data_IF_109233418170
#
_entry.id   IF_109233418170
#
_cell.length_a   1.000
_cell.length_b   1.000
_cell.length_c   1.000
_cell.angle_alpha   90.00
_cell.angle_beta   90.00
_cell.angle_gamma   90.00
#
_symmetry.space_group_name_H-M   'P 1'
#
loop_
_entity.id
_entity.type
_entity.pdbx_description
1 polymer ?
#
# COMPACT_ATOMS: atom_id res chain seq x y z
N UNK A 1 9.42 21.31 -19.11
CA UNK A 1 8.44 20.40 -20.17
C UNK A 1 7.55 20.24 -20.13
N UNK A 2 6.89 20.12 -21.31
CA UNK A 2 5.80 18.93 -21.05
C UNK A 2 5.71 17.77 -20.95
N UNK A 3 4.14 17.36 -20.65
CA UNK A 3 4.19 15.74 -20.19
C UNK A 3 4.72 14.70 -21.44
N UNK A 4 4.02 15.12 -22.52
CA UNK A 4 4.44 14.51 -23.77
C UNK A 4 6.22 15.04 -23.90
N UNK A 5 6.48 16.06 -23.92
CA UNK A 5 8.47 16.24 -24.14
C UNK A 5 9.01 15.45 -23.17
N UNK A 6 7.84 14.63 -21.87
CA UNK A 6 8.77 14.02 -20.58
C UNK A 6 8.77 12.49 -21.02
N UNK A 7 7.34 11.97 -22.17
CA UNK A 7 7.25 10.96 -22.41
C UNK A 7 8.37 10.33 -24.02
N UNK A 8 8.36 11.33 -24.60
CA UNK A 8 9.86 11.43 -25.32
C UNK A 8 10.91 11.13 -24.95
N UNK A 9 11.54 12.13 -23.78
CA UNK A 9 12.43 11.77 -23.34
C UNK A 9 12.83 10.71 -22.92
N UNK A 10 11.81 9.81 -22.19
CA UNK A 10 11.90 8.51 -21.36
C UNK A 10 12.35 7.38 -22.93
N UNK A 11 11.47 7.72 -24.01
CA UNK A 11 10.93 7.41 -25.29
C UNK A 11 12.94 6.77 -25.98
N UNK A 12 13.25 7.73 -26.19
CA UNK A 12 14.34 8.19 -26.69
C UNK A 12 15.42 7.85 -25.79
N UNK A 13 15.30 7.58 -24.28
CA UNK A 13 16.41 7.00 -23.63
C UNK A 13 16.23 5.58 -23.80
N UNK A 14 15.39 5.03 -23.24
CA UNK A 14 14.87 3.48 -23.44
C UNK A 14 14.74 2.84 -24.90
N UNK A 15 15.22 3.80 -26.20
CA UNK A 15 14.73 3.29 -27.27
C UNK A 15 16.81 2.97 -27.57
N UNK A 16 17.90 2.97 -26.27
CA UNK A 16 19.33 2.88 -26.68
C UNK A 16 19.71 1.29 -26.54
N UNK A 17 18.43 0.52 -25.71
CA UNK A 17 18.72 -0.33 -25.14
C UNK A 17 18.10 -1.56 -26.19
N UNK A 18 18.64 -2.67 -26.19
CA UNK A 18 18.60 -3.95 -27.42
C UNK A 18 17.10 -4.24 -26.70
N UNK A 19 16.66 -4.71 -25.38
CA UNK A 19 15.25 -4.87 -24.96
C UNK A 19 14.52 -4.08 -24.89
N UNK A 20 14.36 -2.82 -25.34
CA UNK A 20 13.51 -2.06 -24.98
C UNK A 20 12.70 -1.90 -23.81
N UNK A 21 11.31 -1.55 -23.28
CA UNK A 21 10.49 -1.38 -22.39
C UNK A 21 10.45 -2.83 -21.72
N UNK A 22 11.04 -2.85 -19.75
CA UNK A 22 10.30 -3.84 -19.33
C UNK A 22 9.03 -4.12 -19.22
N UNK A 23 8.57 -5.52 -19.12
CA UNK A 23 7.31 -5.92 -19.43
C UNK A 23 6.00 -5.16 -18.16
N UNK A 24 4.65 -5.14 -18.78
CA UNK A 24 4.33 -3.89 -17.56
C UNK A 24 4.14 -4.14 -16.08
N UNK A 25 3.83 -5.54 -15.96
CA UNK A 25 4.34 -6.01 -14.27
C UNK A 25 5.67 -6.00 -14.34
N UNK A 26 6.45 -6.01 -14.40
CA UNK A 26 7.83 -5.37 -14.11
C UNK A 26 7.96 -3.77 -14.00
N UNK A 27 7.33 -2.64 -14.86
CA UNK A 27 7.32 -1.48 -14.59
C UNK A 27 6.44 -1.25 -13.49
N UNK A 28 5.33 -2.43 -12.77
CA UNK A 28 4.71 -1.58 -12.32
C UNK A 28 5.61 -2.11 -10.44
N UNK A 29 6.34 -3.12 -10.43
CA UNK A 29 7.07 -3.62 -9.35
C UNK A 29 8.07 -2.28 -9.44
N UNK A 30 8.70 -2.04 -10.65
CA UNK A 30 9.58 -0.58 -10.32
C UNK A 30 8.71 0.67 -9.53
N UNK A 31 7.71 0.79 -9.97
CA UNK A 31 6.99 1.69 -9.43
C UNK A 31 6.56 1.75 -7.68
N UNK A 32 6.27 0.58 -7.60
CA UNK A 32 6.25 0.06 -6.32
C UNK A 32 7.19 0.17 -5.35
N UNK A 33 8.85 -0.08 -5.83
CA UNK A 33 9.65 0.08 -5.35
C UNK A 33 10.35 1.90 -5.24
N UNK A 34 10.26 2.63 -6.19
CA UNK A 34 10.40 3.94 -6.06
C UNK A 34 9.14 4.55 -5.16
N UNK A 35 8.17 4.47 -5.05
CA UNK A 35 6.84 4.57 -4.04
C UNK A 35 7.66 4.32 -2.49
N UNK A 36 8.21 3.11 -2.40
CA UNK A 36 8.48 2.78 -0.82
C UNK A 36 9.48 3.88 -0.73
N UNK A 37 10.68 3.89 -2.03
CA UNK A 37 11.75 4.90 -1.37
C UNK A 37 11.66 6.53 -1.34
N UNK A 38 10.53 7.11 -1.87
CA UNK A 38 9.69 8.30 -1.50
C UNK A 38 8.94 8.37 -0.38
N UNK A 39 8.30 7.12 -0.12
CA UNK A 39 8.08 7.46 1.42
C UNK A 39 9.05 7.27 2.40
N UNK A 40 10.25 6.03 2.40
CA UNK A 40 11.16 6.45 3.13
C UNK A 40 11.97 7.90 3.57
N UNK A 41 12.28 8.62 2.14
CA UNK A 41 12.67 10.33 2.53
C UNK A 41 11.18 11.06 3.12
N UNK A 42 10.16 11.06 2.76
CA UNK A 42 9.08 11.59 3.54
C UNK A 42 9.11 11.12 5.07
N UNK A 43 9.44 10.54 5.56
CA UNK A 43 9.52 9.58 6.66
C UNK A 43 10.43 10.22 7.65
N UNK A 44 11.84 10.18 6.77
CA UNK A 44 13.02 11.09 7.47
C UNK A 44 12.82 12.64 7.65
N UNK A 45 12.13 13.27 6.56
CA UNK A 45 11.90 14.37 6.41
C UNK A 45 10.71 15.18 7.10
N UNK A 46 9.63 14.28 6.98
CA UNK A 46 9.03 15.25 7.77
C UNK A 46 7.89 14.33 8.85
N UNK A 47 8.55 13.15 9.21
CA UNK A 47 8.18 11.98 10.72
C UNK A 47 8.41 12.86 11.63
N UNK A 48 8.07 11.93 12.52
CA UNK A 48 8.06 12.63 14.35
C UNK A 48 9.34 12.32 14.75
N UNK A 49 9.84 11.67 14.13
CA UNK A 49 11.55 11.52 14.84
C UNK A 49 12.45 12.64 13.68
N UNK A 50 12.69 13.69 13.79
CA UNK A 50 14.04 13.89 13.10
C UNK A 50 14.75 13.22 13.35
N UNK A 51 15.64 12.93 12.28
CA UNK A 51 17.33 12.51 12.75
C UNK A 51 18.17 13.64 12.86
N UNK A 52 19.01 13.94 13.26
CA UNK A 52 20.17 14.89 13.32
C UNK A 52 20.76 14.88 12.02
N UNK A 53 20.94 16.67 11.93
CA UNK A 53 21.38 17.12 11.38
C UNK A 53 22.54 16.93 10.11
N UNK A 54 23.11 15.59 10.38
CA UNK A 54 24.47 15.19 9.43
C UNK A 54 24.43 14.33 8.76
N UNK A 55 23.47 13.84 8.28
CA UNK A 55 23.11 13.35 6.61
C UNK A 55 22.60 14.60 5.83
N UNK A 56 23.26 14.85 4.12
CA UNK A 56 22.40 15.26 3.47
C UNK A 56 21.37 14.66 3.54
N UNK A 57 20.11 15.74 3.48
CA UNK A 57 18.29 15.53 3.30
C UNK A 57 18.47 14.60 1.76
N UNK A 58 18.07 13.74 2.03
CA UNK A 58 18.07 12.45 0.65
C UNK A 58 17.18 13.23 0.02
N UNK A 59 16.89 13.07 -1.48
CA UNK A 59 16.45 14.00 -2.30
C UNK A 59 15.38 13.45 -3.00
N UNK A 60 13.69 13.86 -1.94
CA UNK A 60 12.60 13.57 -2.45
C UNK A 60 12.41 13.85 -3.85
N UNK A 61 13.39 14.92 -4.36
CA UNK A 61 12.93 15.22 -6.02
C UNK A 61 13.61 14.22 -7.16
N UNK A 62 14.47 13.62 -6.60
CA UNK A 62 15.28 12.31 -7.28
C UNK A 62 14.04 11.72 -6.85
N UNK A 63 13.73 10.87 -6.01
CA UNK A 63 12.42 9.70 -6.31
C UNK A 63 10.74 10.29 -6.43
N UNK A 64 10.70 11.48 -6.61
CA UNK A 64 9.59 11.69 -7.28
C UNK A 64 9.98 12.00 -8.79
N UNK A 65 11.51 11.81 -9.56
CA UNK A 65 11.98 11.85 -10.59
C UNK A 65 11.64 10.75 -11.25
N UNK A 66 12.18 9.32 -10.21
CA UNK A 66 12.42 7.97 -10.40
C UNK A 66 10.80 7.33 -11.06
N UNK A 67 9.62 7.89 -9.89
CA UNK A 67 8.50 7.49 -9.65
C UNK A 67 7.57 8.24 -11.48
N UNK A 68 8.13 9.38 -11.40
CA UNK A 68 8.05 10.08 -13.12
C UNK A 68 8.56 9.33 -14.31
N UNK A 69 9.80 8.68 -14.31
CA UNK A 69 10.39 8.19 -14.91
C UNK A 69 9.59 7.04 -15.58
N UNK A 70 9.75 6.20 -13.98
CA UNK A 70 8.32 4.49 -14.60
C UNK A 70 6.91 4.85 -15.24
N UNK A 71 6.79 5.85 -14.44
CA UNK A 71 4.94 6.40 -15.02
C UNK A 71 4.95 6.54 -16.21
N UNK A 72 6.25 7.54 -17.00
CA UNK A 72 6.74 7.42 -18.44
C UNK A 72 6.61 6.61 -18.96
N UNK A 73 7.39 5.95 -18.52
CA UNK A 73 8.10 4.39 -19.25
C UNK A 73 6.41 3.54 -19.51
N UNK A 74 5.99 3.31 -18.54
CA UNK A 74 4.37 2.55 -18.75
C UNK A 74 3.40 2.61 -19.81
N UNK A 75 3.55 4.39 -19.35
CA UNK A 75 2.54 5.22 -20.27
C UNK A 75 3.14 4.98 -21.75
N UNK A 76 3.97 5.21 -22.21
CA UNK A 76 4.77 4.73 -23.09
C UNK A 76 4.76 3.37 -24.05
N UNK A 77 4.77 2.62 -23.17
CA UNK A 77 4.28 1.01 -23.48
C UNK A 77 3.17 0.89 -23.87
N UNK A 78 2.36 1.25 -22.75
CA UNK A 78 1.01 0.97 -22.83
C UNK A 78 0.27 1.99 -24.26
N UNK A 79 0.93 2.77 -25.15
CA UNK A 79 0.31 3.67 -25.77
C UNK A 79 -0.67 4.80 -25.29
N UNK A 80 -0.47 5.40 -23.96
CA UNK A 80 -1.30 6.16 -22.96
C UNK A 80 -0.43 7.70 -23.17
N UNK A 81 -1.53 8.52 -23.73
CA UNK A 81 -0.87 9.86 -23.23
C UNK A 81 -0.89 10.43 -22.14
N UNK A 82 0.06 10.64 -21.35
CA UNK A 82 0.60 10.85 -19.96
C UNK A 82 -0.49 12.29 -19.77
N UNK A 83 -0.52 13.47 -20.92
CA UNK A 83 -0.86 14.81 -21.00
C UNK A 83 -2.33 14.32 -21.09
N UNK A 84 -2.84 13.90 -21.72
CA UNK A 84 -4.12 13.73 -22.01
C UNK A 84 -4.91 13.32 -20.77
N UNK A 85 -4.51 12.09 -20.15
CA UNK A 85 -4.51 11.66 -18.70
C UNK A 85 -4.85 12.25 -17.67
N UNK A 86 -3.87 13.42 -17.64
CA UNK A 86 -3.37 14.29 -16.88
C UNK A 86 -4.38 15.60 -16.69
N UNK A 87 -4.60 15.58 -18.03
CA UNK A 87 -5.75 16.79 -18.32
C UNK A 87 -7.24 16.49 -17.86
N UNK A 88 -7.65 14.99 -18.02
CA UNK A 88 -8.95 14.45 -17.91
C UNK A 88 -9.50 14.39 -16.31
N UNK A 89 -8.01 14.14 -15.40
CA UNK A 89 -8.02 14.02 -13.80
C UNK A 89 -8.40 15.45 -13.20
N UNK A 90 -7.80 16.43 -14.10
CA UNK A 90 -7.60 17.66 -13.34
C UNK A 90 -9.10 18.52 -13.91
N UNK A 91 -9.74 17.95 -15.36
CA UNK A 91 -11.44 18.07 -15.57
C UNK A 91 -12.16 17.97 -14.54
N UNK A 92 -11.60 16.20 -14.10
CA UNK A 92 -12.69 15.31 -12.72
C UNK A 92 -12.70 16.13 -11.81
N UNK A 93 -11.21 16.98 -11.44
CA UNK A 93 -11.48 17.67 -9.94
C UNK A 93 -11.91 18.90 -10.41
N UNK A 94 -12.10 19.50 -11.39
CA UNK A 94 -12.06 20.91 -11.11
C UNK A 94 -13.82 20.85 -11.74
N UNK A 95 -14.48 19.88 -11.88
CA UNK A 95 -16.24 20.03 -12.18
C UNK A 95 -16.71 19.35 -10.58
N UNK A 96 -15.83 18.50 -9.86
CA UNK A 96 -16.28 18.31 -8.76
C UNK A 96 -16.53 18.88 -7.35
N UNK A 97 -15.16 20.17 -7.94
CA UNK A 97 -14.72 21.07 -6.29
C UNK A 97 -16.05 22.01 -6.95
N UNK A 98 -16.60 22.50 -8.13
CA UNK A 98 -17.61 23.57 -8.38
C UNK A 98 -18.46 23.72 -7.64
N UNK A 99 -18.84 22.10 -7.11
CA UNK A 99 -19.94 22.09 -6.10
C UNK A 99 -19.77 22.20 -4.26
N UNK A 100 -18.59 22.27 -3.89
CA UNK A 100 -17.59 22.26 -2.53
C UNK A 100 -16.87 23.43 -2.27
N UNK A 101 -16.89 24.13 -2.84
CA UNK A 101 -15.90 25.41 -2.37
C UNK A 101 -16.00 26.94 -2.81
N UNK A 102 -16.11 27.68 -2.30
CA UNK A 102 -16.25 28.91 -2.32
C UNK A 102 -15.47 29.83 -2.21
N UNK A 103 -13.97 30.62 -3.29
CA UNK A 103 -12.88 30.98 -2.91
C UNK A 103 -12.65 31.31 -1.34
N UNK A 104 -11.38 31.16 -0.94
CA UNK A 104 -11.18 31.26 0.32
C UNK A 104 -11.28 32.63 1.38
N UNK A 105 -12.60 32.61 1.79
CA UNK A 105 -12.29 33.90 2.67
C UNK A 105 -12.37 33.38 4.00
N UNK A 106 -11.39 34.03 4.29
CA UNK A 106 -10.46 33.93 5.84
C UNK A 106 -11.94 33.68 6.94
N UNK A 107 -11.80 32.84 7.71
CA UNK A 107 -12.43 33.35 9.18
C UNK A 107 -12.06 32.56 10.44
N UNK A 108 -11.87 33.45 11.32
CA UNK A 108 -11.13 33.05 12.60
C UNK A 108 -11.81 31.95 13.40
N UNK A 109 -11.18 31.21 14.63
CA UNK A 109 -11.58 30.84 15.24
C UNK A 109 -12.63 30.76 16.10
N UNK A 110 -13.85 30.19 16.31
CA UNK A 110 -14.57 29.55 17.89
C UNK A 110 -15.02 28.93 18.74
N UNK A 111 -14.66 28.77 19.93
CA UNK A 111 -14.62 27.54 21.09
C UNK A 111 -15.94 27.55 21.29
N UNK A 112 -16.28 26.31 21.77
CA UNK A 112 -17.00 26.29 23.36
C UNK A 112 -17.74 24.67 23.37
N UNK A 113 -17.50 24.23 24.40
CA UNK A 113 -18.34 23.51 25.91
C UNK A 113 -18.72 22.13 25.34
N UNK A 114 -19.12 21.38 26.19
CA UNK A 114 -19.98 20.42 26.55
C UNK A 114 -20.79 20.38 27.67
N UNK A 115 -21.69 19.80 28.12
CA UNK A 115 -21.41 18.57 29.11
C UNK A 115 -21.93 17.60 28.85
N UNK A 116 -21.95 16.34 29.65
CA UNK A 116 -22.26 14.71 30.15
C UNK A 116 -23.42 14.87 30.66
N UNK A 117 -23.70 13.08 31.16
CA UNK A 117 -23.44 11.54 31.11
C UNK A 117 -24.51 10.81 31.51
N UNK A 118 -24.03 9.61 31.07
CA UNK A 118 -25.16 8.67 31.41
C UNK A 118 -24.93 7.14 30.93
N UNK A 119 -25.00 5.73 31.44
CA UNK A 119 -25.08 5.01 31.14
C UNK A 119 -23.60 3.59 30.72
N UNK A 120 -24.18 2.54 32.01
CA UNK A 120 -23.38 1.88 32.07
C UNK A 120 -23.71 0.39 31.38
N UNK A 121 -23.93 0.08 30.63
CA UNK A 121 -24.16 -1.83 30.77
C UNK A 121 -23.32 -2.69 29.85
N UNK A 122 -22.61 -3.93 30.69
CA UNK A 122 -21.99 -5.07 30.11
C UNK A 122 -22.61 -5.93 29.52
N UNK A 123 -21.91 -6.55 28.49
CA UNK A 123 -22.86 -7.38 27.48
C UNK A 123 -21.93 -8.27 26.59
N UNK A 124 -21.43 -10.00 27.07
CA UNK A 124 -20.75 -10.92 26.64
C UNK A 124 -20.90 -11.10 25.50
N UNK A 125 -19.67 -12.09 24.65
CA UNK A 125 -19.71 -12.83 23.78
C UNK A 125 -20.22 -13.96 23.27
N UNK A 126 -21.00 -13.85 22.82
CA UNK A 126 -21.48 -15.53 22.33
C UNK A 126 -20.41 -15.91 21.71
N UNK A 127 -19.82 -17.43 21.28
CA UNK A 127 -19.17 -18.18 20.82
C UNK A 127 -20.15 -18.75 19.80
N UNK A 128 -19.42 -19.50 18.88
CA UNK A 128 -19.62 -20.95 17.98
C UNK A 128 -20.53 -20.05 16.10
N UNK A 129 -19.35 -20.94 15.14
CA UNK A 129 -19.65 -20.29 14.06
C UNK A 129 -18.84 -19.49 13.01
N UNK A 130 -18.53 -18.17 13.96
CA UNK A 130 -18.07 -16.87 13.62
C UNK A 130 -16.96 -17.13 13.37
N UNK A 131 -16.40 -17.44 13.98
CA UNK A 131 -14.83 -17.71 14.19
C UNK A 131 -13.75 -17.27 12.34
N UNK A 132 -13.69 -18.16 11.84
CA UNK A 132 -12.88 -18.47 10.56
C UNK A 132 -13.39 -16.72 9.81
N UNK A 133 -15.01 -16.57 9.64
CA UNK A 133 -14.65 -15.05 8.82
C UNK A 133 -14.25 -13.88 9.91
N UNK A 134 -14.16 -13.94 10.87
CA UNK A 134 -13.67 -12.92 11.57
C UNK A 134 -12.48 -12.85 11.58
N UNK A 135 -11.42 -13.99 11.48
CA UNK A 135 -9.81 -14.35 12.01
C UNK A 135 -9.35 -14.06 10.21
N UNK A 136 -10.39 -14.24 9.05
CA UNK A 136 -10.25 -13.56 7.97
C UNK A 136 -9.95 -12.09 7.60
N UNK A 137 -11.14 -11.25 8.17
CA UNK A 137 -11.60 -10.45 8.31
C UNK A 137 -10.29 -9.24 9.35
N UNK A 138 -9.86 -10.18 10.45
CA UNK A 138 -8.66 -9.41 10.60
C UNK A 138 -7.05 -9.63 10.07
N UNK A 139 -7.38 -10.57 9.41
CA UNK A 139 -5.92 -11.02 8.79
C UNK A 139 -5.97 -10.18 7.58
N UNK A 140 -6.91 -9.27 7.22
CA UNK A 140 -7.44 -8.80 6.11
C UNK A 140 -7.15 -7.41 5.57
N UNK A 141 -7.26 -7.09 7.04
CA UNK A 141 -7.35 -5.22 7.49
C UNK A 141 -5.68 -5.34 7.82
N UNK A 142 -5.35 -6.57 8.91
CA UNK A 142 -3.60 -6.18 8.98
C UNK A 142 -3.13 -5.94 7.53
N UNK A 143 -3.27 -7.11 6.87
CA UNK A 143 -2.42 -6.83 5.62
C UNK A 143 -3.08 -5.58 4.38
N UNK A 144 -3.62 -4.87 4.83
CA UNK A 144 -4.44 -3.54 4.08
C UNK A 144 -3.61 -2.54 5.11
N UNK A 145 -3.43 -2.38 6.00
CA UNK A 145 -2.72 -1.66 7.11
C UNK A 145 -0.95 -1.85 7.06
N UNK A 146 -0.65 -2.81 6.54
CA UNK A 146 0.61 -3.06 6.22
C UNK A 146 1.10 -2.63 4.12
N UNK A 147 0.05 -1.90 3.77
CA UNK A 147 0.23 -1.42 2.41
C UNK A 147 -0.17 -0.23 2.45
N UNK A 148 -1.40 -0.02 3.28
CA UNK A 148 -1.62 1.50 2.87
C UNK A 148 -2.02 2.26 4.43
N UNK A 149 -1.14 1.47 5.29
CA UNK A 149 -1.59 2.20 6.65
C UNK A 149 -0.67 3.51 6.89
N UNK A 150 0.50 3.76 5.81
CA UNK A 150 0.67 5.11 6.02
C UNK A 150 0.04 6.48 5.27
N UNK A 151 -1.14 6.11 4.17
CA UNK A 151 -1.60 7.01 3.70
C UNK A 151 -2.95 7.55 4.72
N UNK A 152 -3.04 6.75 5.51
CA UNK A 152 -4.15 6.44 6.93
C UNK A 152 -3.92 8.63 7.39
N UNK A 153 -4.47 9.33 8.05
CA UNK A 153 -4.06 10.26 8.91
C UNK A 153 -3.47 9.58 10.24
N UNK A 154 -2.62 10.68 11.43
CA UNK A 154 -1.97 10.06 12.06
C UNK A 154 -3.14 9.44 12.87
N UNK A 155 -4.44 9.79 13.24
CA UNK A 155 -5.89 9.46 14.41
C UNK A 155 -5.69 7.82 14.14
N UNK A 156 -6.12 7.62 12.47
CA UNK A 156 -6.48 6.53 11.81
C UNK A 156 -5.39 5.57 12.08
N UNK A 157 -3.57 5.66 12.08
CA UNK A 157 -3.50 4.98 12.25
C UNK A 157 -3.02 4.40 13.56
N UNK A 158 -2.61 5.39 14.28
CA UNK A 158 -3.12 5.24 16.01
C UNK A 158 -4.31 4.11 16.22
N UNK A 159 -5.60 4.31 15.92
CA UNK A 159 -6.76 3.32 16.14
C UNK A 159 -6.10 2.04 15.38
N UNK A 160 -6.10 2.35 14.24
CA UNK A 160 -5.77 0.65 13.40
C UNK A 160 -4.75 -0.07 14.16
N UNK A 161 -3.39 0.66 14.08
CA UNK A 161 -2.62 -0.12 15.29
C UNK A 161 -2.90 -0.62 16.44
N UNK A 162 -3.60 0.40 17.52
CA UNK A 162 -4.20 -0.42 18.81
C UNK A 162 -4.77 -1.29 19.58
N UNK A 163 -6.31 -1.12 17.82
CA UNK A 163 -6.75 -2.65 17.64
C UNK A 163 -6.31 -3.95 17.34
N UNK A 164 -5.92 -3.61 16.16
CA UNK A 164 -5.19 -4.78 15.30
C UNK A 164 -3.52 -5.56 15.44
N UNK A 165 -2.82 -4.71 16.12
CA UNK A 165 -1.67 -4.84 16.20
C UNK A 165 -0.84 -4.92 18.09
N UNK A 166 -1.58 -4.30 18.52
CA UNK A 166 -1.65 -3.75 19.95
C UNK A 166 -2.58 -4.53 21.24
N UNK A 167 -3.55 -5.20 20.27
CA UNK A 167 -4.87 -6.55 20.67
C UNK A 167 -5.72 -4.98 21.36
N UNK A 168 -5.55 -4.09 21.61
CA UNK A 168 -6.63 -3.70 22.81
C UNK A 168 -8.25 -3.95 21.98
N UNK A 169 -8.87 -3.34 23.20
CA UNK A 169 -10.53 -3.36 22.65
C UNK A 169 -10.75 -2.13 22.93
N UNK A 170 -12.02 -2.07 21.93
CA UNK A 170 -12.72 -0.97 21.99
C UNK A 170 -12.79 0.01 23.29
N UNK A 171 -13.04 -0.78 24.06
CA UNK A 171 -13.53 -0.02 25.57
C UNK A 171 -11.93 0.66 26.18
N UNK A 172 -11.01 -0.06 26.01
CA UNK A 172 -9.39 0.08 26.34
C UNK A 172 -9.12 1.57 25.23
N UNK A 173 -9.26 1.43 24.30
CA UNK A 173 -8.75 2.42 23.48
C UNK A 173 -9.83 3.69 23.90
N UNK A 174 -11.08 3.45 23.71
CA UNK A 174 -12.37 4.44 24.50
C UNK A 174 -11.37 5.50 25.60
N UNK A 175 -11.17 4.45 26.60
CA UNK A 175 -10.88 5.08 27.73
C UNK A 175 -9.56 5.76 27.62
N UNK A 176 -9.08 5.51 26.96
CA UNK A 176 -7.38 6.30 26.49
C UNK A 176 -7.62 7.65 25.82
N UNK A 177 -8.58 7.76 24.56
CA UNK A 177 -9.13 8.92 24.10
C UNK A 177 -10.38 9.34 24.32
N UNK A 178 -10.50 8.82 25.34
CA UNK A 178 -11.80 10.19 26.25
C UNK A 178 -12.84 10.15 25.71
N UNK A 179 -13.24 9.17 24.57
CA UNK A 179 -14.49 9.00 23.56
C UNK A 179 -15.07 7.99 24.43
N UNK A 180 -16.66 7.29 23.46
CA UNK A 180 -17.64 6.92 23.44
C UNK A 180 -16.94 5.45 23.23
N UNK A 181 -17.10 4.39 22.98
CA UNK A 181 -16.26 3.11 22.49
C UNK A 181 -17.38 2.89 21.09
N UNK A 182 -18.51 3.74 21.25
CA UNK A 182 -19.41 3.77 19.29
C UNK A 182 -18.77 4.59 18.97
N UNK A 183 -17.87 5.61 18.92
CA UNK A 183 -17.11 6.51 18.46
C UNK A 183 -15.87 6.30 17.87
N UNK A 184 -15.19 5.40 18.93
CA UNK A 184 -13.70 4.15 18.37
C UNK A 184 -14.14 3.53 17.78
N UNK A 185 -15.75 2.22 17.56
CA UNK A 185 -16.05 1.34 16.59
C UNK A 185 -16.46 2.35 15.00
N UNK A 186 -16.62 3.63 14.64
CA UNK A 186 -17.10 4.29 14.28
C UNK A 186 -15.72 5.18 13.44
N UNK A 187 -15.46 5.41 13.95
CA UNK A 187 -13.66 5.75 13.40
C UNK A 187 -12.79 4.69 12.76
N UNK A 188 -12.81 3.40 13.52
CA UNK A 188 -11.96 2.24 13.06
C UNK A 188 -12.74 1.77 11.59
N UNK A 189 -14.10 1.60 11.54
CA UNK A 189 -14.77 1.44 10.45
C UNK A 189 -14.46 2.26 9.51
N UNK A 190 -14.34 3.51 9.99
CA UNK A 190 -14.01 4.56 8.53
C UNK A 190 -12.29 4.59 8.23
N UNK A 191 -11.42 4.03 9.02
CA UNK A 191 -10.54 3.57 8.89
C UNK A 191 -10.28 2.41 7.98
N UNK A 192 -11.02 1.61 8.09
CA UNK A 192 -11.14 0.86 7.20
C UNK A 192 -11.39 0.71 5.84
N UNK A 193 -12.78 1.42 5.76
CA UNK A 193 -13.34 2.23 4.62
C UNK A 193 -12.46 2.66 3.58
N UNK A 194 -11.41 4.18 4.08
CA UNK A 194 -10.55 4.23 3.81
C UNK A 194 -9.34 3.48 3.24
N UNK A 195 -8.60 2.14 4.07
CA UNK A 195 -8.02 1.23 3.47
C UNK A 195 -8.83 0.35 2.34
N UNK A 196 -9.92 0.12 2.16
CA UNK A 196 -10.54 -0.71 0.63
C UNK A 196 -10.54 -0.12 0.26
N UNK A 197 -10.68 1.78 -0.22
CA UNK A 197 -10.96 2.46 -0.94
C UNK A 197 -9.63 2.35 -1.54
N UNK A 198 -8.37 2.37 -1.11
CA UNK A 198 -7.19 2.16 -1.58
C UNK A 198 -6.85 1.69 -2.13
N UNK A 199 -7.38 0.05 -1.73
CA UNK A 199 -7.67 -1.61 -2.40
C UNK A 199 -7.97 -1.38 -3.82
N UNK A 200 -9.29 -0.83 -3.65
CA UNK A 200 -10.13 -0.67 -5.06
C UNK A 200 -9.30 0.21 -6.17
N UNK A 201 -8.28 1.06 -5.54
CA UNK A 201 -7.76 2.12 -6.63
C UNK A 201 -6.39 1.60 -6.80
N UNK A 202 -6.07 1.21 -5.86
CA UNK A 202 -3.96 0.43 -6.50
C UNK A 202 -4.20 -1.03 -6.36
N UNK A 203 -5.03 -1.82 -5.77
CA UNK A 203 -5.17 -3.28 -5.99
C UNK A 203 -3.91 -3.78 -5.39
N UNK A 204 -2.76 -3.11 -4.64
CA UNK A 204 -1.37 -4.05 -4.65
C UNK A 204 -1.51 -5.29 -3.38
N UNK A 205 -2.78 -5.30 -2.75
CA UNK A 205 -3.15 -6.55 -1.68
C UNK A 205 -3.29 -7.77 -2.76
N UNK A 206 -3.98 -7.39 -3.95
CA UNK A 206 -4.70 -8.15 -4.54
C UNK A 206 -4.08 -8.58 -5.27
N UNK A 207 -2.68 -7.77 -5.86
CA UNK A 207 -1.65 -8.29 -6.63
C UNK A 207 -0.83 -8.70 -6.27
N UNK A 208 -0.29 -9.03 -4.74
CA UNK A 208 0.56 -9.64 -3.91
C UNK A 208 0.18 -10.83 -3.71
N UNK A 209 -1.70 -11.06 -3.10
CA UNK A 209 -1.96 -12.53 -2.92
C UNK A 209 -2.16 -13.38 -4.47
N UNK A 210 -2.27 -12.76 -5.38
CA UNK A 210 -2.04 -13.33 -6.89
C UNK A 210 -0.78 -13.53 -6.99
N UNK A 211 0.12 -12.87 -6.47
CA UNK A 211 1.81 -13.69 -6.49
C UNK A 211 2.12 -14.67 -5.74
N UNK A 212 1.78 -14.19 -4.77
CA UNK A 212 1.75 -15.93 -3.28
C UNK A 212 0.99 -16.64 -3.70
N UNK A 213 0.34 -16.88 -4.17
CA UNK A 213 -0.84 -18.34 -4.92
C UNK A 213 0.02 -18.67 -6.47
N UNK A 214 0.71 -17.75 -7.08
CA UNK A 214 1.23 -18.08 -7.98
C UNK A 214 2.61 -18.71 -7.77
N UNK A 215 3.55 -18.38 -6.86
CA UNK A 215 5.06 -19.11 -6.14
C UNK A 215 4.81 -19.97 -5.71
N UNK A 216 3.60 -20.20 -5.01
CA UNK A 216 2.80 -21.62 -4.09
C UNK A 216 2.57 -22.57 -5.29
N UNK A 217 2.20 -22.08 -6.30
CA UNK A 217 1.57 -23.09 -7.09
C UNK A 217 2.89 -23.81 -7.66
N UNK A 218 3.64 -22.75 -7.90
CA UNK A 218 4.95 -23.06 -8.83
C UNK A 218 5.89 -23.88 -7.77
N UNK A 219 5.43 -23.91 -6.23
CA UNK A 219 6.22 -24.66 -4.95
C UNK A 219 5.74 -26.44 -6.11
N UNK A 220 4.11 -26.04 -5.33
CA UNK A 220 3.80 -27.86 -5.87
C UNK A 220 4.19 -28.15 -6.72
N UNK A 221 4.41 -27.55 -8.13
CA UNK A 221 4.40 -28.24 -8.84
C UNK A 221 5.42 -28.43 -9.36
N UNK A 222 7.09 -28.06 -9.04
CA UNK A 222 8.11 -28.04 -8.76
C UNK A 222 8.53 -29.67 -7.43
N UNK A 223 7.65 -29.37 -6.47
CA UNK A 223 7.80 -30.43 -5.46
C UNK A 223 7.55 -32.11 -6.28
N UNK A 224 6.52 -31.73 -7.11
CA UNK A 224 5.59 -32.72 -7.60
C UNK A 224 6.87 -33.47 -8.33
N UNK A 225 7.09 -32.60 -9.42
CA UNK A 225 8.35 -32.93 -10.36
C UNK A 225 9.83 -33.33 -9.45
N UNK A 226 10.03 -33.18 -8.63
CA UNK A 226 11.23 -33.16 -7.57
C UNK A 226 11.35 -34.55 -7.29
N UNK A 227 9.73 -35.30 -7.13
CA UNK A 227 9.68 -36.69 -6.95
C UNK A 227 9.59 -37.87 -7.94
N UNK A 228 9.09 -37.31 -8.90
CA UNK A 228 9.36 -38.12 -10.25
C UNK A 228 10.26 -38.11 -10.93
N UNK A 229 11.33 -37.25 -10.50
CA UNK A 229 12.93 -37.51 -11.48
C UNK A 229 13.93 -38.46 -10.62
N UNK A 230 14.11 -39.46 -11.41
CA UNK A 230 15.43 -39.90 -10.65
C UNK A 230 16.55 -39.71 -10.42
N UNK A 231 17.21 -39.78 -9.06
CA UNK A 231 18.64 -38.97 -8.75
C UNK A 231 19.40 -39.41 -9.85
N UNK A 232 19.79 -40.12 -10.61
CA UNK A 232 20.68 -40.57 -11.54
C UNK A 232 20.20 -39.79 -13.13
N UNK A 233 19.28 -38.83 -13.11
CA UNK A 233 19.05 -38.07 -14.33
C UNK A 233 19.54 -36.77 -14.23
N UNK A 234 19.74 -36.64 -15.81
CA UNK A 234 20.33 -35.71 -15.50
C UNK A 234 19.96 -34.33 -15.58
N UNK A 235 18.65 -34.31 -15.36
CA UNK A 235 17.44 -33.13 -15.08
C UNK A 235 17.44 -32.80 -13.65
N UNK A 236 17.27 -33.71 -12.73
CA UNK A 236 17.69 -33.80 -11.13
C UNK A 236 18.45 -32.59 -10.33
N UNK A 237 19.45 -32.45 -10.94
CA UNK A 237 20.41 -31.48 -10.73
C UNK A 237 19.66 -29.91 -11.28
N UNK A 238 19.21 -29.74 -12.50
CA UNK A 238 18.68 -28.84 -12.59
C UNK A 238 16.94 -28.56 -12.22
N UNK A 239 16.30 -29.40 -11.90
CA UNK A 239 15.29 -29.65 -10.79
C UNK A 239 15.02 -28.90 -9.51
N UNK A 240 16.76 -29.49 -8.56
CA UNK A 240 16.96 -29.30 -7.54
C UNK A 240 17.42 -27.54 -6.99
N UNK A 241 17.84 -27.29 -8.22
CA UNK A 241 18.52 -25.91 -8.60
C UNK A 241 17.15 -25.10 -8.22
N UNK A 242 16.47 -25.03 -9.33
CA UNK A 242 15.42 -24.49 -9.67
C UNK A 242 14.38 -24.55 -8.69
N UNK A 243 14.24 -25.49 -7.55
CA UNK A 243 13.22 -25.54 -6.19
C UNK A 243 14.37 -24.66 -5.24
N UNK A 244 15.40 -24.37 -4.90
CA UNK A 244 16.44 -23.76 -4.46
C UNK A 244 15.93 -22.16 -4.20
N UNK A 245 15.89 -21.99 -5.82
CA UNK A 245 15.93 -20.16 -6.16
C UNK A 245 14.50 -19.69 -5.97
N UNK A 246 13.49 -20.82 -6.43
CA UNK A 246 12.16 -20.51 -5.70
C UNK A 246 11.69 -20.40 -4.23
N UNK A 247 12.49 -20.93 -3.41
CA UNK A 247 12.74 -21.20 -1.86
C UNK A 247 13.66 -19.95 -1.36
N UNK A 248 14.37 -19.57 -2.05
CA UNK A 248 15.03 -18.34 -1.95
C UNK A 248 14.54 -16.96 -2.11
N UNK A 249 13.64 -17.06 -3.37
CA UNK A 249 12.47 -16.07 -3.54
C UNK A 249 11.46 -15.85 -2.91
N UNK A 250 10.98 -16.80 -2.18
CA UNK A 250 9.74 -17.11 -1.52
C UNK A 250 10.42 -16.27 0.46
N UNK A 251 11.97 -16.59 0.66
CA UNK A 251 12.18 -16.12 1.82
C UNK A 251 12.14 -14.50 1.70
N UNK A 252 12.65 -13.98 0.62
CA UNK A 252 13.02 -12.61 0.39
C UNK A 252 11.10 -11.90 0.65
N UNK A 253 10.76 -13.20 -0.16
CA UNK A 253 9.33 -12.31 -0.26
C UNK A 253 8.45 -11.58 0.78
N UNK A 254 9.12 -13.05 2.03
CA UNK A 254 8.91 -12.44 3.73
C UNK A 254 9.24 -12.16 4.68
N UNK A 255 10.56 -11.82 3.72
CA UNK A 255 11.50 -10.62 4.39
C UNK A 255 11.49 -9.11 4.24
N UNK A 256 10.14 -9.09 3.04
CA UNK A 256 10.17 -6.80 3.54
C UNK A 256 8.99 -7.18 3.32
N UNK A 257 7.62 -7.83 3.84
CA UNK A 257 6.32 -7.55 4.00
C UNK A 257 6.05 -7.80 5.28
N UNK A 258 6.79 -7.12 5.88
CA UNK A 258 6.77 -7.74 7.87
C UNK A 258 7.23 -6.10 8.76
#
# INVERSE_FOLDING_TARGET
>A
MRLDEVQDAIHAWISRFRDGYWPPLANLARLTEEVGELARELGDRFGPKAKKASEPPGDVAEELGDILFVVGALANQLGISLEDAFRGVLAKYEARDAARWAPAETRQEHRVDTPSPGGVESGGHPADSHGESLVQARERAALLYDFYGPLLTDRQQELVRAYYLEDLSLGEIAGTQRVSRQAVHEQLRRALEALERYEERLGLVAEFLRRQAALEALAGHLSRLRRQVAPEDPAAASVEGAWRSLQELMRADRAEGG
#
